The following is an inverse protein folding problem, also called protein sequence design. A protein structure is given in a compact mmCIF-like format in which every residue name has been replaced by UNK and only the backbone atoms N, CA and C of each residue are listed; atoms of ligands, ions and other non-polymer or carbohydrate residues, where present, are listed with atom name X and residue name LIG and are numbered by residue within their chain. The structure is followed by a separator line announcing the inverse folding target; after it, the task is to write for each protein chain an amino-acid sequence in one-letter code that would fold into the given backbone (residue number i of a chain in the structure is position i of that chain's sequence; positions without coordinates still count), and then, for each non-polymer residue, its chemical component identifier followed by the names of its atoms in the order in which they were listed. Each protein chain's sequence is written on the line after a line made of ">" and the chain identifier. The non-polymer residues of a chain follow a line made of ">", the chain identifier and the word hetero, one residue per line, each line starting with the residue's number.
data_IF_422323129224
#
_entry.id   IF_422323129224
#
_cell.length_a   1.000
_cell.length_b   1.000
_cell.length_c   1.000
_cell.angle_alpha   90.00
_cell.angle_beta   90.00
_cell.angle_gamma   90.00
#
_symmetry.space_group_name_H-M   'P 1'
#
loop_
_entity.id
_entity.type
_entity.pdbx_description
1 polymer ?
#
# COMPACT_ATOMS: atom_id res chain seq x y z
N UNK A 1 -6.53 -11.12 -8.73
CA UNK A 1 -7.81 -11.58 -9.35
C UNK A 1 -7.28 -12.76 -9.11
N UNK A 2 -6.34 -13.50 -9.80
CA UNK A 2 -6.16 -14.95 -9.37
C UNK A 2 -5.40 -15.79 -8.25
N UNK A 3 -5.33 -14.89 -6.94
CA UNK A 3 -5.33 -15.05 -5.47
C UNK A 3 -6.83 -14.94 -5.16
N UNK A 4 -7.76 -15.08 -5.91
CA UNK A 4 -9.45 -15.24 -5.21
C UNK A 4 -9.98 -13.46 -4.72
N UNK A 5 -9.23 -12.57 -5.03
CA UNK A 5 -9.11 -11.04 -4.26
C UNK A 5 -10.15 -10.59 -5.53
N UNK A 6 -11.15 -10.08 -5.32
CA UNK A 6 -11.87 -9.30 -6.51
C UNK A 6 -12.12 -8.38 -6.18
N UNK A 7 -12.02 -7.02 -7.39
CA UNK A 7 -11.92 -5.97 -7.10
C UNK A 7 -13.23 -5.53 -7.05
N UNK A 8 -13.77 -4.65 -6.16
CA UNK A 8 -15.49 -4.59 -6.25
C UNK A 8 -15.44 -2.74 -6.44
N UNK A 9 -14.45 -2.04 -5.92
CA UNK A 9 -14.27 -0.74 -6.66
C UNK A 9 -13.14 -0.54 -6.61
N UNK A 10 -12.84 0.48 -7.95
CA UNK A 10 -11.24 1.25 -8.21
C UNK A 10 -11.47 2.62 -8.57
N UNK A 11 -10.43 3.09 -7.70
CA UNK A 11 -10.54 4.59 -8.56
C UNK A 11 -8.72 5.41 -9.08
N UNK A 12 -9.25 5.43 -9.95
CA UNK A 12 -7.18 6.02 -9.87
C UNK A 12 -7.84 8.06 -9.25
N UNK A 13 -6.80 8.15 -8.45
CA UNK A 13 -6.87 9.81 -7.95
C UNK A 13 -5.20 10.37 -7.39
N UNK A 14 -5.40 11.63 -7.77
CA UNK A 14 -3.95 11.82 -6.85
C UNK A 14 -3.58 12.81 -5.58
N UNK A 15 -3.45 12.09 -4.98
CA UNK A 15 -4.07 12.34 -3.43
C UNK A 15 -3.31 13.91 -3.15
N UNK A 16 -3.88 14.76 -2.25
CA UNK A 16 -3.75 15.81 -1.21
C UNK A 16 -2.71 15.48 -0.69
N UNK A 17 -1.84 16.44 0.06
CA UNK A 17 -0.79 16.27 1.31
C UNK A 17 -1.99 16.18 2.28
N UNK A 18 -3.15 17.11 2.53
CA UNK A 18 -3.57 17.06 3.72
C UNK A 18 -4.25 15.45 3.71
N UNK A 19 -5.15 14.95 2.27
CA UNK A 19 -5.51 13.41 2.95
C UNK A 19 -4.36 12.72 2.41
N UNK A 20 -3.43 12.51 2.27
CA UNK A 20 -1.72 11.54 2.73
C UNK A 20 -2.08 11.73 4.24
N UNK A 21 -1.83 13.01 4.71
CA UNK A 21 -1.74 13.15 5.90
C UNK A 21 -2.34 12.47 6.81
N UNK A 22 -4.28 12.68 6.75
CA UNK A 22 -5.37 12.18 7.66
C UNK A 22 -5.05 10.79 7.30
N UNK A 23 -4.75 9.56 6.14
CA UNK A 23 -4.54 8.44 5.98
C UNK A 23 -3.78 8.16 7.08
N UNK A 24 -2.91 8.70 6.94
CA UNK A 24 -1.26 8.14 7.69
C UNK A 24 -1.73 8.66 9.12
N UNK A 25 -2.05 9.42 9.79
CA UNK A 25 -2.36 10.07 10.66
C UNK A 25 -1.98 8.98 11.84
N UNK A 26 -2.06 7.80 12.13
CA UNK A 26 -1.12 7.04 12.85
C UNK A 26 0.18 6.95 12.95
N UNK A 27 0.75 7.04 12.18
CA UNK A 27 2.52 7.40 12.32
C UNK A 27 2.88 8.97 12.54
N UNK A 28 1.91 9.87 12.41
CA UNK A 28 2.19 11.32 12.92
C UNK A 28 3.68 11.14 13.43
N UNK A 29 3.93 11.00 14.94
CA UNK A 29 5.28 10.91 15.25
C UNK A 29 6.14 10.12 15.02
N UNK A 30 5.94 9.21 13.61
CA UNK A 30 6.92 8.70 13.08
C UNK A 30 8.30 10.07 12.59
N UNK A 31 9.52 9.40 12.62
CA UNK A 31 10.34 10.12 12.00
C UNK A 31 9.85 10.30 10.28
N UNK A 32 9.67 9.68 10.02
CA UNK A 32 9.49 9.31 8.40
C UNK A 32 7.98 9.84 7.39
N UNK A 33 6.73 10.09 8.59
CA UNK A 33 5.77 10.52 8.56
C UNK A 33 5.54 11.79 7.30
N UNK A 34 7.04 12.84 7.33
CA UNK A 34 6.66 14.06 6.25
C UNK A 34 6.82 13.03 5.01
N UNK A 35 7.99 12.18 4.40
CA UNK A 35 7.98 11.66 3.32
C UNK A 35 7.30 10.91 3.16
N UNK A 36 6.92 9.94 3.90
CA UNK A 36 5.78 9.04 3.77
C UNK A 36 4.61 9.77 2.83
N UNK A 37 3.68 11.23 3.86
CA UNK A 37 3.08 11.45 3.36
C UNK A 37 3.32 12.55 2.14
N UNK A 38 4.75 13.08 1.38
CA UNK A 38 5.32 13.81 0.35
C UNK A 38 4.98 12.45 -0.61
N UNK A 39 5.64 11.59 -0.27
CA UNK A 39 5.53 10.59 -1.17
C UNK A 39 4.22 10.32 -1.96
N UNK A 40 3.54 9.95 -0.91
CA UNK A 40 2.21 9.70 -1.63
C UNK A 40 1.32 10.51 -2.07
N UNK A 41 1.37 11.24 -2.15
CA UNK A 41 1.14 13.17 -2.64
C UNK A 41 1.59 13.00 -3.78
N UNK A 42 2.48 12.75 -3.91
CA UNK A 42 3.89 12.89 -5.57
C UNK A 42 3.22 12.73 -6.77
N UNK A 43 1.79 11.96 -6.37
CA UNK A 43 1.68 11.26 -7.89
C UNK A 43 0.67 10.41 -7.72
N UNK A 44 -0.16 10.11 -8.97
CA UNK A 44 -1.63 9.39 -8.93
C UNK A 44 -1.37 8.09 -8.67
N UNK A 45 -2.31 8.06 -7.69
CA UNK A 45 -2.74 6.20 -6.59
C UNK A 45 -3.71 5.74 -7.26
N UNK A 46 -3.99 4.27 -7.22
CA UNK A 46 -4.92 3.39 -7.77
C UNK A 46 -5.33 2.85 -6.36
N UNK A 47 -6.64 3.58 -5.62
CA UNK A 47 -7.01 3.25 -4.90
C UNK A 47 -7.92 2.03 -5.27
N UNK A 48 -7.96 0.87 -4.51
CA UNK A 48 -8.90 -0.04 -4.82
C UNK A 48 -9.43 -1.12 -3.24
N UNK A 49 -10.83 -1.25 -3.44
CA UNK A 49 -11.56 -1.96 -2.55
C UNK A 49 -11.71 -3.85 -3.33
N UNK A 50 -11.08 -4.33 -2.27
CA UNK A 50 -10.82 -6.13 -2.57
C UNK A 50 -11.68 -6.78 -1.66
N UNK A 51 -12.58 -7.69 -2.56
CA UNK A 51 -13.31 -8.74 -1.32
C UNK A 51 -12.88 -9.96 -1.76
N UNK A 52 -12.87 -10.75 -0.40
CA UNK A 52 -12.49 -12.14 -0.56
C UNK A 52 -12.25 -12.68 0.72
N UNK A 53 -12.42 -14.24 0.64
CA UNK A 53 -12.17 -14.64 2.08
C UNK A 53 -10.96 -14.87 2.69
N UNK A 54 -11.19 -14.26 3.37
CA UNK A 54 -9.75 -13.62 3.89
C UNK A 54 -9.15 -12.49 3.90
N UNK A 55 -10.09 -11.28 3.29
CA UNK A 55 -8.97 -10.84 2.44
C UNK A 55 -7.98 -9.89 2.64
N UNK A 56 -7.80 -9.66 4.18
CA UNK A 56 -7.06 -8.62 4.43
C UNK A 56 -5.52 -9.06 4.93
N UNK A 57 -5.61 -10.47 5.54
CA UNK A 57 -4.71 -11.69 5.77
C UNK A 57 -3.98 -11.98 4.12
N UNK A 58 -4.81 -12.20 3.06
CA UNK A 58 -4.64 -12.75 1.74
C UNK A 58 -3.49 -11.80 1.01
N UNK A 59 -4.21 -10.37 1.45
CA UNK A 59 -3.98 -8.88 0.33
C UNK A 59 -2.52 -9.34 0.93
N UNK A 60 -2.35 -9.34 2.46
CA UNK A 60 -1.14 -8.79 3.11
C UNK A 60 0.02 -9.58 2.86
N UNK A 61 -0.21 -10.90 2.42
CA UNK A 61 0.75 -11.97 2.02
C UNK A 61 1.39 -11.78 0.21
N UNK A 62 0.30 -11.10 -0.29
CA UNK A 62 0.15 -10.82 -1.73
C UNK A 62 0.96 -9.90 -1.78
N UNK A 63 1.15 -9.32 -0.90
CA UNK A 63 1.81 -7.78 -1.00
C UNK A 63 3.14 -7.93 -0.40
N UNK A 64 3.36 -8.66 0.19
CA UNK A 64 4.71 -9.22 1.13
C UNK A 64 5.33 -8.69 2.18
N UNK A 65 6.64 -8.80 2.82
CA UNK A 65 7.32 -7.90 3.74
C UNK A 65 7.43 -6.30 3.21
N UNK A 66 7.14 -5.78 4.10
CA UNK A 66 7.41 -3.83 3.84
C UNK A 66 8.73 -3.78 3.34
N UNK A 67 9.96 -4.09 3.84
CA UNK A 67 11.21 -4.09 2.76
C UNK A 67 11.27 -5.47 1.49
N UNK A 68 11.47 -4.25 0.72
CA UNK A 68 11.44 -5.53 -0.54
C UNK A 68 12.94 -6.11 -0.73
N UNK A 69 13.34 -5.86 -0.07
CA UNK A 69 15.14 -6.97 0.57
C UNK A 69 14.14 -8.58 1.06
N UNK A 70 13.16 -7.95 2.04
CA UNK A 70 12.96 -9.01 2.67
C UNK A 70 12.01 -9.98 2.41
N UNK A 71 11.24 -9.29 1.46
CA UNK A 71 9.90 -9.97 0.51
C UNK A 71 10.48 -11.05 -0.58
N UNK A 72 9.21 -12.28 -0.03
CA UNK A 72 9.02 -13.32 -0.73
C UNK A 72 9.55 -12.95 -2.18
N UNK A 73 9.69 -14.39 -2.99
CA UNK A 73 9.73 -14.19 -4.37
C UNK A 73 8.35 -14.48 -4.73
N UNK A 74 7.70 -13.42 -6.18
CA UNK A 74 6.80 -13.35 -6.49
C UNK A 74 5.52 -12.57 -5.70
N UNK A 75 5.78 -11.59 -4.79
CA UNK A 75 5.01 -10.99 -3.87
C UNK A 75 4.91 -9.53 -4.33
N UNK A 76 3.91 -8.62 -4.38
CA UNK A 76 4.31 -7.26 -5.22
C UNK A 76 5.54 -6.72 -4.67
N UNK A 77 5.96 -6.32 -3.30
CA UNK A 77 6.73 -5.58 -3.19
C UNK A 77 8.06 -6.38 -3.28
N UNK A 78 7.98 -7.55 -4.05
CA UNK A 78 9.40 -8.37 -4.26
C UNK A 78 9.78 -7.80 -5.90
N UNK A 79 8.61 -7.67 -6.97
CA UNK A 79 8.89 -7.28 -7.81
C UNK A 79 9.17 -6.25 -8.11
N UNK A 80 8.02 -5.04 -7.88
CA UNK A 80 8.04 -4.14 -7.97
C UNK A 80 8.00 -3.05 -7.21
N UNK A 81 8.34 -3.12 -5.56
CA UNK A 81 9.17 -2.47 -4.85
C UNK A 81 10.77 -1.75 -4.93
N UNK A 82 10.77 -0.64 -4.71
CA UNK A 82 11.77 0.32 -5.24
C UNK A 82 12.93 0.41 -3.80
N UNK A 83 12.66 0.48 -2.70
CA UNK A 83 13.22 0.21 -1.34
C UNK A 83 12.02 0.70 -0.06
N UNK A 84 12.30 0.24 1.27
CA UNK A 84 11.22 0.40 2.46
C UNK A 84 10.59 1.69 2.07
N UNK A 85 10.77 2.57 2.00
CA UNK A 85 10.07 3.61 1.52
C UNK A 85 8.63 4.10 0.53
N UNK A 86 9.20 3.17 -0.79
CA UNK A 86 8.98 3.34 -1.76
C UNK A 86 8.34 1.85 -2.42
N UNK A 87 7.77 1.27 -1.26
CA UNK A 87 7.34 -0.44 -1.17
C UNK A 87 6.25 -0.85 -2.54
N UNK A 88 5.37 0.17 -2.90
CA UNK A 88 4.43 0.07 -4.28
C UNK A 88 2.94 -0.13 -4.01
N UNK A 89 2.98 -0.73 -2.71
CA UNK A 89 1.63 -0.93 -2.41
C UNK A 89 1.24 -1.31 -0.65
N UNK A 90 0.29 -0.57 -0.36
CA UNK A 90 -0.43 -0.59 1.12
C UNK A 90 -1.67 -1.42 0.86
N UNK A 91 -2.00 -1.20 2.44
CA UNK A 91 -2.72 -2.19 2.66
C UNK A 91 -3.48 -2.28 3.69
N UNK A 92 -4.59 -2.65 4.26
CA UNK A 92 -5.15 -2.56 5.68
C UNK A 92 -4.27 -3.70 6.51
N UNK A 93 -4.81 -3.58 7.92
CA UNK A 93 -4.28 -4.03 8.85
C UNK A 93 -4.89 -4.57 9.46
N UNK A 94 -6.26 -4.28 9.68
CA UNK A 94 -7.18 -5.02 10.40
C UNK A 94 -8.79 -5.17 9.94
#
# INVERSE_FOLDING_TARGET
>A
ESNHLKIVALKRKQLTSTEAEGFYQVHRERPFFKDLTTYMSSGPVVLLVLEGTQAISSWRELMGATNPEEAAKGTIRKDFGINIEKNSAHGSDS
#
